data_IF_990433533285
#
_entry.id   IF_990433533285
#
_cell.length_a   1.000
_cell.length_b   1.000
_cell.length_c   1.000
_cell.angle_alpha   90.00
_cell.angle_beta   90.00
_cell.angle_gamma   90.00
#
_symmetry.space_group_name_H-M   'P 1'
#
loop_
_entity.id
_entity.type
_entity.pdbx_description
1 polymer ?
#
# COMPACT_ATOMS: atom_id res chain seq x y z
N UNK A 1 -12.93 -23.01 9.31
CA UNK A 1 -11.35 -22.72 9.39
C UNK A 1 -10.51 -23.40 8.58
N UNK A 2 -9.74 -23.22 8.09
CA UNK A 2 -8.77 -24.19 6.91
C UNK A 2 -7.53 -23.78 7.80
N UNK A 3 -6.60 -24.88 8.00
CA UNK A 3 -5.64 -24.25 8.55
C UNK A 3 -4.41 -24.29 7.21
N UNK A 4 -3.49 -23.50 6.87
CA UNK A 4 -2.40 -23.67 5.97
C UNK A 4 -1.33 -22.68 6.27
N UNK A 5 0.04 -23.00 6.15
CA UNK A 5 1.34 -22.27 6.52
C UNK A 5 1.81 -21.65 5.24
N UNK A 6 1.72 -20.60 4.69
CA UNK A 6 2.19 -19.29 4.03
C UNK A 6 3.64 -19.63 3.85
N UNK A 7 4.38 -19.89 4.58
CA UNK A 7 5.66 -20.09 4.80
C UNK A 7 6.17 -21.67 4.22
N UNK A 8 5.92 -22.55 4.63
CA UNK A 8 6.46 -23.98 4.47
C UNK A 8 5.75 -24.34 3.46
N UNK A 9 4.18 -24.17 2.80
CA UNK A 9 3.51 -24.77 1.78
C UNK A 9 3.86 -24.09 0.18
N UNK A 10 3.98 -25.18 -0.08
CA UNK A 10 4.13 -24.76 -1.47
C UNK A 10 2.66 -24.39 -2.15
N UNK A 11 3.14 -24.03 -3.59
CA UNK A 11 1.66 -23.76 -4.80
C UNK A 11 0.52 -25.04 -4.96
N UNK A 12 0.93 -25.79 -4.92
CA UNK A 12 0.41 -27.07 -4.61
C UNK A 12 -0.36 -27.31 -3.97
N UNK A 13 0.42 -27.48 -2.27
CA UNK A 13 -0.29 -27.59 -0.92
C UNK A 13 -1.87 -26.48 -0.98
N UNK A 14 -1.16 -25.22 -1.27
CA UNK A 14 -1.91 -23.95 -1.42
C UNK A 14 -3.40 -24.04 -2.16
N UNK A 15 -2.94 -24.58 -3.29
CA UNK A 15 -4.22 -24.87 -4.60
C UNK A 15 -5.41 -25.52 -3.91
N UNK A 16 -4.55 -26.94 -3.60
CA UNK A 16 -5.69 -27.53 -2.39
C UNK A 16 -6.55 -27.35 -1.72
N UNK A 17 -5.45 -26.27 -0.93
CA UNK A 17 -6.82 -25.81 0.39
C UNK A 17 -7.56 -24.93 -0.19
N UNK A 18 -7.51 -23.99 -1.54
CA UNK A 18 -7.99 -22.94 -2.21
C UNK A 18 -9.12 -23.75 -2.79
N UNK A 19 -9.40 -24.69 -3.21
CA UNK A 19 -10.04 -25.65 -4.25
C UNK A 19 -11.60 -25.23 -3.68
N UNK A 20 -12.78 -25.07 -4.26
CA UNK A 20 -13.84 -25.07 -3.67
C UNK A 20 -14.51 -23.18 -3.29
N UNK A 21 -13.23 -22.66 -3.09
CA UNK A 21 -13.97 -21.29 -2.96
C UNK A 21 -14.53 -20.46 -4.27
N UNK A 22 -15.08 -19.79 -3.84
CA UNK A 22 -15.85 -18.42 -4.94
C UNK A 22 -14.86 -17.39 -5.45
N UNK A 23 -14.15 -16.82 -4.39
CA UNK A 23 -13.77 -15.93 -4.10
C UNK A 23 -12.27 -15.94 -2.96
N UNK A 24 -10.94 -15.33 -3.38
CA UNK A 24 -10.12 -15.25 -2.39
C UNK A 24 -10.05 -13.54 -2.00
N UNK A 25 -9.89 -13.39 -1.21
CA UNK A 25 -9.31 -12.06 -0.48
C UNK A 25 -7.89 -12.23 0.43
N UNK A 26 -6.72 -11.82 -0.28
CA UNK A 26 -5.33 -11.94 0.23
C UNK A 26 -5.09 -10.59 0.97
N UNK A 27 -5.29 -10.94 2.43
CA UNK A 27 -4.75 -9.95 3.53
C UNK A 27 -3.59 -10.62 4.21
N UNK A 28 -2.69 -11.19 3.87
CA UNK A 28 -1.41 -11.84 4.25
C UNK A 28 -0.34 -11.13 4.60
N UNK A 29 -0.39 -9.48 4.10
CA UNK A 29 1.18 -8.46 4.00
C UNK A 29 1.96 -9.41 3.53
N UNK A 30 3.62 -8.94 3.71
CA UNK A 30 4.40 -9.56 3.60
C UNK A 30 5.03 -10.84 4.56
N UNK A 31 3.73 -10.77 5.62
CA UNK A 31 4.43 -12.09 6.15
C UNK A 31 4.63 -13.39 5.38
N UNK A 32 6.13 -13.90 5.33
CA UNK A 32 6.40 -14.72 4.82
C UNK A 32 7.49 -14.83 4.07
N UNK A 33 7.79 -13.70 4.22
CA UNK A 33 8.97 -12.84 3.51
C UNK A 33 8.65 -12.86 1.51
N UNK A 34 9.97 -12.52 0.93
CA UNK A 34 9.87 -12.30 -0.55
C UNK A 34 9.39 -13.76 -1.31
N UNK A 35 8.70 -13.67 -2.40
CA UNK A 35 8.02 -15.01 -3.38
C UNK A 35 7.03 -15.03 -3.01
N UNK A 36 6.41 -14.98 -1.71
CA UNK A 36 5.17 -14.84 -1.01
C UNK A 36 3.88 -14.85 -1.94
N UNK A 37 3.81 -13.05 -2.25
CA UNK A 37 2.41 -12.97 -2.89
C UNK A 37 2.44 -13.77 -4.33
N UNK A 38 3.59 -13.74 -5.20
CA UNK A 38 3.69 -14.93 -6.10
C UNK A 38 3.39 -16.00 -5.97
N UNK A 39 3.83 -16.71 -5.52
CA UNK A 39 3.23 -17.99 -4.92
C UNK A 39 1.88 -17.93 -4.17
N UNK A 40 1.16 -17.23 -3.34
CA UNK A 40 -0.23 -17.34 -3.11
C UNK A 40 -1.15 -17.30 -4.35
N UNK A 41 -0.63 -16.14 -5.37
CA UNK A 41 -1.19 -16.20 -6.44
C UNK A 41 -1.03 -17.15 -7.40
N UNK A 42 0.02 -17.81 -7.77
CA UNK A 42 -0.15 -18.80 -8.48
C UNK A 42 -1.13 -20.21 -8.24
N UNK A 43 -1.17 -20.42 -6.74
CA UNK A 43 -1.94 -21.40 -6.12
C UNK A 43 -3.73 -21.05 -6.07
N UNK A 44 -3.75 -19.00 -6.18
CA UNK A 44 -5.35 -19.01 -6.44
C UNK A 44 -5.72 -19.35 -8.05
N UNK A 45 -4.55 -19.06 -8.94
CA UNK A 45 -4.76 -19.61 -10.61
C UNK A 45 -4.67 -21.09 -10.79
N UNK A 46 -4.06 -21.95 -9.65
CA UNK A 46 -4.20 -23.20 -9.80
C UNK A 46 -5.46 -23.55 -9.56
N UNK A 47 -5.61 -23.19 -8.26
CA UNK A 47 -7.06 -24.01 -7.57
C UNK A 47 -8.29 -23.60 -8.54
N UNK A 48 -8.51 -22.76 -9.04
CA UNK A 48 -9.56 -22.67 -10.44
C UNK A 48 -10.44 -21.31 -9.16
N UNK A 49 -9.92 -20.40 -8.53
CA UNK A 49 -11.40 -19.94 -7.73
C UNK A 49 -11.55 -18.16 -8.75
N UNK A 50 -12.90 -18.49 -8.90
CA UNK A 50 -13.40 -17.43 -9.60
C UNK A 50 -12.73 -15.95 -9.88
N UNK A 51 -12.47 -15.48 -8.31
CA UNK A 51 -12.56 -14.38 -7.99
C UNK A 51 -11.56 -14.08 -7.23
N UNK A 52 -10.44 -13.13 -7.64
CA UNK A 52 -9.51 -13.04 -6.94
C UNK A 52 -9.25 -11.88 -6.33
N UNK A 53 -8.95 -10.83 -5.08
CA UNK A 53 -8.18 -9.78 -4.38
C UNK A 53 -6.92 -10.51 -3.97
N UNK A 54 -5.83 -9.90 -4.81
CA UNK A 54 -4.71 -10.03 -4.21
C UNK A 54 -4.43 -9.06 -2.97
N UNK A 55 -2.95 -9.43 -2.12
CA UNK A 55 -2.59 -8.35 -1.43
C UNK A 55 -2.08 -7.50 -1.96
N UNK A 56 -2.41 -6.40 -2.38
CA UNK A 56 -2.00 -4.84 -3.31
C UNK A 56 -2.25 -4.00 -2.49
N UNK A 57 -2.65 -3.80 -1.09
CA UNK A 57 -2.78 -2.81 -0.60
C UNK A 57 -1.72 -1.63 -0.43
N UNK A 58 -1.48 -1.04 -1.11
CA UNK A 58 -0.55 -0.24 -1.65
C UNK A 58 -0.08 0.97 -2.82
N UNK A 59 0.19 0.92 -2.91
CA UNK A 59 0.85 2.06 -4.49
C UNK A 59 0.48 1.67 -5.67
N UNK A 60 0.84 2.26 -6.91
CA UNK A 60 0.21 2.15 -7.68
C UNK A 60 1.80 1.52 -8.51
N UNK A 61 1.83 0.41 -8.76
CA UNK A 61 2.39 -0.73 -8.87
C UNK A 61 3.21 -0.71 -10.52
N UNK A 62 1.80 -0.36 -11.23
CA UNK A 62 2.70 -0.41 -13.02
C UNK A 62 3.17 0.83 -13.30
N UNK A 63 2.76 2.14 -12.47
CA UNK A 63 3.54 3.29 -12.74
C UNK A 63 4.49 3.66 -12.21
N UNK A 64 5.00 2.82 -10.83
CA UNK A 64 6.36 2.64 -10.14
C UNK A 64 7.22 2.21 -11.04
N UNK A 65 6.93 1.01 -11.58
CA UNK A 65 7.97 0.14 -12.15
C UNK A 65 8.85 -0.51 -11.43
N UNK A 66 9.76 -1.11 -12.17
CA UNK A 66 10.67 -1.97 -11.72
C UNK A 66 11.59 -1.81 -11.10
N UNK A 67 12.67 -1.34 -9.89
CA UNK A 67 14.30 -0.71 -9.33
C UNK A 67 13.26 0.48 -9.13
N UNK A 68 12.50 0.63 -8.00
CA UNK A 68 12.09 1.82 -7.01
C UNK A 68 12.79 1.79 -5.67
N UNK A 69 14.26 0.45 -5.85
CA UNK A 69 14.80 0.53 -4.45
C UNK A 69 13.95 -0.01 -3.76
N UNK A 70 12.83 -0.70 -3.40
CA UNK A 70 11.87 -1.99 -2.48
C UNK A 70 11.19 -3.06 -3.37
N UNK A 71 12.39 -4.14 -3.23
CA UNK A 71 12.14 -5.07 -3.47
C UNK A 71 11.11 -5.92 -3.47
N UNK A 72 10.23 -5.90 -2.57
CA UNK A 72 8.99 -5.97 -2.35
C UNK A 72 8.03 -5.70 -3.15
N UNK A 73 8.19 -4.62 -4.13
CA UNK A 73 7.12 -3.57 -5.32
C UNK A 73 7.30 -4.74 -6.42
N UNK A 74 8.44 -4.74 -6.55
CA UNK A 74 9.08 -5.50 -7.96
C UNK A 74 8.38 -6.83 -7.86
N UNK A 75 7.89 -7.69 -6.47
CA UNK A 75 7.02 -8.52 -6.14
C UNK A 75 5.59 -8.68 -7.15
N UNK A 76 5.36 -7.63 -6.14
CA UNK A 76 3.74 -6.86 -6.51
C UNK A 76 3.50 -6.62 -8.40
N UNK A 77 4.42 -6.17 -8.72
CA UNK A 77 4.38 -5.83 -10.42
C UNK A 77 4.43 -6.67 -11.01
N UNK A 78 5.12 -7.70 -10.15
CA UNK A 78 5.07 -9.76 -11.18
C UNK A 78 3.54 -10.09 -10.95
N UNK A 79 2.82 -9.70 -9.75
CA UNK A 79 1.83 -10.70 -9.49
C UNK A 79 0.67 -9.68 -10.15
N UNK A 80 0.74 -8.66 -10.88
CA UNK A 80 0.29 -7.66 -11.79
C UNK A 80 0.37 -8.21 -13.29
N UNK A 81 1.55 -8.91 -13.80
CA UNK A 81 1.63 -9.19 -14.31
C UNK A 81 1.15 -11.14 -15.04
N UNK A 82 1.20 -11.97 -13.58
CA UNK A 82 0.74 -12.94 -13.98
C UNK A 82 -1.18 -12.69 -13.66
N UNK A 83 -1.71 -12.15 -12.87
CA UNK A 83 -3.39 -11.76 -13.44
C UNK A 83 -3.54 -11.61 -14.42
N UNK A 84 -3.04 -10.68 -15.63
CA UNK A 84 -3.21 -10.11 -16.72
C UNK A 84 -2.82 -11.34 -17.54
N UNK A 85 -2.20 -12.11 -17.53
CA UNK A 85 -1.85 -13.61 -18.68
C UNK A 85 -2.57 -14.23 -18.49
N UNK A 86 -3.49 -14.23 -17.81
CA UNK A 86 -4.48 -14.86 -17.57
C UNK A 86 -6.28 -14.68 -17.72
N UNK A 87 -6.88 -15.15 -18.38
CA UNK A 87 -8.49 -14.99 -18.09
C UNK A 87 -9.46 -16.23 -17.33
N UNK A 88 -9.01 -16.97 -16.66
CA UNK A 88 -10.08 -17.91 -15.98
C UNK A 88 -10.43 -17.29 -14.51
N UNK A 89 -9.13 -16.73 -13.86
CA UNK A 89 -10.01 -15.73 -12.68
C UNK A 89 -9.77 -14.17 -12.37
N UNK A 90 -11.27 -13.97 -12.68
CA UNK A 90 -11.31 -12.67 -12.81
C UNK A 90 -10.67 -12.05 -11.05
N UNK A 91 -10.07 -10.74 -11.28
CA UNK A 91 -9.28 -9.96 -10.17
C UNK A 91 -9.60 -8.78 -10.36
N UNK A 92 -9.71 -8.24 -8.81
CA UNK A 92 -9.70 -7.00 -8.44
C UNK A 92 -8.41 -6.82 -7.51
N UNK A 93 -7.84 -5.47 -8.28
CA UNK A 93 -6.87 -4.58 -7.29
C UNK A 93 -7.12 -3.57 -6.45
N UNK A 94 -6.99 -3.47 -5.85
CA UNK A 94 -7.46 -2.70 -4.19
C UNK A 94 -6.13 -1.49 -4.42
N UNK A 95 -6.03 -0.60 -4.28
CA UNK A 95 -4.83 0.75 -4.92
C UNK A 95 -5.09 1.73 -3.48
N UNK A 96 -4.17 1.37 -2.14
CA UNK A 96 -4.75 2.42 -1.06
C UNK A 96 -3.56 3.07 -0.45
N UNK A 97 -2.44 3.33 -1.31
CA UNK A 97 -1.04 4.66 -0.85
C UNK A 97 -0.85 4.10 0.05
N UNK A 98 -0.30 4.47 1.08
CA UNK A 98 0.84 3.84 2.03
C UNK A 98 -0.19 4.08 3.23
N UNK A 99 -0.19 2.60 4.32
CA UNK A 99 -1.04 3.08 5.50
C UNK A 99 -1.06 4.12 6.40
N UNK A 100 -1.82 4.94 6.79
CA UNK A 100 -1.76 6.17 7.63
C UNK A 100 -0.93 5.87 8.66
N UNK A 101 -1.23 4.97 9.52
CA UNK A 101 -0.40 4.59 10.68
C UNK A 101 1.33 4.02 10.22
N UNK A 102 1.52 3.85 9.25
CA UNK A 102 3.00 3.66 8.79
C UNK A 102 3.66 5.07 8.53
N UNK A 103 2.78 5.91 7.70
CA UNK A 103 3.87 7.29 8.03
C UNK A 103 3.98 7.80 9.17
N UNK A 104 3.00 7.56 9.87
CA UNK A 104 3.49 8.15 11.11
C UNK A 104 4.33 7.45 12.27
N UNK A 105 5.01 5.78 11.71
CA UNK A 105 5.76 5.26 12.21
C UNK A 105 7.50 5.60 11.95
N UNK A 106 8.03 5.45 13.49
CA UNK A 106 9.57 6.12 13.44
C UNK A 106 10.22 5.02 12.88
N UNK A 107 10.29 4.15 12.40
CA UNK A 107 10.42 3.42 11.66
C UNK A 107 11.18 4.31 10.15
N UNK A 108 9.78 4.16 9.60
CA UNK A 108 9.73 4.54 8.47
C UNK A 108 10.25 6.08 8.38
N UNK A 109 9.97 6.92 10.10
CA UNK A 109 11.17 8.08 9.81
C UNK A 109 11.06 9.65 9.23
N UNK A 110 9.48 9.44 8.55
CA UNK A 110 8.84 10.79 7.93
C UNK A 110 8.57 11.87 8.80
N UNK A 111 7.87 11.26 10.39
CA UNK A 111 7.31 12.09 10.75
C UNK A 111 8.36 11.49 12.19
N UNK A 112 9.01 12.38 12.94
CA UNK A 112 9.46 12.09 13.79
C UNK A 112 9.10 13.10 15.04
N UNK A 113 8.12 12.04 16.17
CA UNK A 113 7.63 13.22 17.24
C UNK A 113 8.12 13.44 18.22
N UNK A 114 9.29 13.32 18.36
CA UNK A 114 10.51 13.43 19.65
C UNK A 114 10.62 14.87 19.19
N UNK A 115 11.22 15.06 17.64
CA UNK A 115 12.27 15.94 17.45
C UNK A 115 11.21 17.11 16.42
N UNK A 116 10.05 16.82 16.88
CA UNK A 116 9.05 17.91 16.02
C UNK A 116 9.26 18.05 14.65
N UNK A 117 9.76 16.75 13.57
CA UNK A 117 10.72 16.68 12.53
C UNK A 117 9.37 15.94 11.76
N UNK A 118 9.53 16.72 10.46
CA UNK A 118 8.96 16.47 9.28
C UNK A 118 9.93 15.91 8.12
N UNK A 119 10.01 15.19 7.77
CA UNK A 119 11.30 14.98 6.33
C UNK A 119 10.03 14.86 5.18
N UNK A 120 10.41 15.66 4.30
CA UNK A 120 10.08 15.43 2.85
C UNK A 120 11.40 14.44 2.29
N UNK A 121 10.51 13.51 1.44
CA UNK A 121 11.08 12.62 0.65
C UNK A 121 10.93 13.16 -1.00
N UNK A 122 12.45 13.57 -1.06
CA UNK A 122 12.55 13.85 -3.03
C UNK A 122 12.48 15.64 -3.02
N UNK A 123 11.29 15.46 -2.43
CA UNK A 123 10.36 17.38 -2.94
C UNK A 123 9.37 17.00 -1.50
N UNK A 124 9.12 19.04 -1.33
CA UNK A 124 7.97 19.25 -0.78
C UNK A 124 6.64 19.35 -1.40
N UNK A 125 6.85 19.32 -2.81
CA UNK A 125 5.87 19.08 -3.27
C UNK A 125 5.03 17.64 -3.72
N UNK A 126 5.97 16.92 -3.48
CA UNK A 126 5.60 15.33 -3.86
C UNK A 126 4.56 14.80 -2.99
N UNK A 127 3.79 14.45 -3.18
CA UNK A 127 2.05 13.34 -2.49
C UNK A 127 2.61 12.56 -1.91
N UNK A 128 1.89 11.90 -1.40
CA UNK A 128 1.26 10.51 -0.73
C UNK A 128 -0.38 10.37 -0.58
N UNK A 129 -0.85 9.24 -1.16
CA UNK A 129 -1.89 8.99 -0.51
C UNK A 129 -1.83 7.73 0.84
N UNK A 130 -2.83 7.99 1.20
CA UNK A 130 -3.01 7.28 2.50
C UNK A 130 -3.92 6.94 3.14
N UNK A 131 -4.41 5.40 3.02
CA UNK A 131 -5.69 5.04 3.89
C UNK A 131 -5.44 4.39 5.16
N UNK A 132 -6.64 4.33 6.35
CA UNK A 132 -6.45 3.35 7.67
C UNK A 132 -6.49 2.30 6.91
N UNK A 133 -6.23 1.27 7.93
CA UNK A 133 -6.45 -0.63 7.63
C UNK A 133 -7.91 -0.86 8.03
N UNK A 134 -8.50 0.70 8.72
CA UNK A 134 -9.90 0.10 8.99
C UNK A 134 -10.68 0.49 7.65
N UNK A 135 -10.65 1.59 6.75
CA UNK A 135 -11.42 1.92 5.84
C UNK A 135 -10.68 1.07 4.81
N UNK A 136 -9.18 0.79 4.69
CA UNK A 136 -9.63 -0.27 3.62
C UNK A 136 -10.40 -1.61 4.00
N UNK A 137 -10.23 -2.26 5.14
CA UNK A 137 -11.39 -2.88 5.40
C UNK A 137 -12.70 -2.86 4.36
N UNK A 138 -12.81 -1.84 5.28
CA UNK A 138 -14.38 -1.71 4.72
C UNK A 138 -14.72 -1.15 3.34
N UNK A 139 -13.43 -0.17 2.67
CA UNK A 139 -13.88 0.07 1.29
C UNK A 139 -13.60 -1.06 0.59
N UNK A 140 -12.34 -2.18 0.80
CA UNK A 140 -12.75 -3.51 -0.07
C UNK A 140 -13.47 -4.11 0.04
N UNK A 141 -14.73 -4.28 1.29
CA UNK A 141 -15.33 -5.01 1.46
C UNK A 141 -16.83 -4.20 0.24
N UNK A 142 -16.82 -2.94 0.09
CA UNK A 142 -17.62 -2.20 -0.80
C UNK A 142 -17.52 -2.58 -2.14
N UNK A 143 -16.02 -2.66 -2.02
CA UNK A 143 -15.96 -3.18 -3.70
C UNK A 143 -16.04 -4.73 -3.87
N UNK A 144 -16.03 -5.30 -2.78
CA UNK A 144 -16.11 -6.92 -3.25
C UNK A 144 -17.54 -7.10 -3.88
N UNK A 145 -18.73 -6.09 -3.01
CA UNK A 145 -19.97 -6.04 -2.83
C UNK A 145 -20.94 -5.22 -3.87
N UNK A 146 -19.84 -4.56 -4.73
CA UNK A 146 -20.55 -3.55 -5.52
C UNK A 146 -21.33 -4.05 -6.77
N UNK A 147 -22.24 -3.79 -7.20
CA UNK A 147 -23.07 -3.78 -8.15
C UNK A 147 -22.85 -2.72 -9.73
N UNK A 148 -22.77 -2.70 -11.06
CA UNK A 148 -21.92 -3.95 -11.56
C UNK A 148 -20.58 -4.63 -10.93
N UNK A 149 -20.40 -5.70 -10.74
CA UNK A 149 -19.47 -5.91 -10.06
C UNK A 149 -17.85 -5.28 -10.93
N UNK A 150 -16.70 -5.23 -10.15
CA UNK A 150 -15.77 -4.72 -10.62
C UNK A 150 -14.75 -6.28 -11.33
N UNK A 151 -14.22 -5.98 -12.46
CA UNK A 151 -13.47 -7.34 -12.87
C UNK A 151 -12.59 -6.76 -13.45
N UNK A 152 -10.91 -7.68 -13.36
CA UNK A 152 -10.15 -7.08 -14.44
C UNK A 152 -9.40 -5.99 -14.56
N UNK A 153 -9.54 -5.05 -13.23
CA UNK A 153 -8.85 -3.80 -12.85
C UNK A 153 -8.09 -3.52 -11.37
N UNK A 154 -7.69 -2.34 -11.70
CA UNK A 154 -7.16 -1.75 -10.59
C UNK A 154 -8.42 -0.85 -10.04
N UNK A 155 -8.98 -0.40 -8.73
CA UNK A 155 -9.76 0.43 -8.32
C UNK A 155 -8.68 0.93 -7.19
N UNK A 156 -8.58 2.72 -7.15
CA UNK A 156 -7.77 3.56 -6.25
C UNK A 156 -8.88 3.90 -4.77
N UNK A 157 -8.61 4.00 -4.00
CA UNK A 157 -8.96 4.35 -2.54
C UNK A 157 -8.33 5.63 -1.79
N UNK A 158 -8.80 6.45 -1.34
CA UNK A 158 -7.63 7.22 -0.54
C UNK A 158 -8.62 7.80 0.94
N UNK A 159 -8.13 7.93 1.77
CA UNK A 159 -7.99 8.50 3.21
C UNK A 159 -7.91 9.81 2.95
N UNK A 160 -6.90 10.15 2.60
CA UNK A 160 -6.56 11.38 2.32
C UNK A 160 -5.21 11.19 1.43
N UNK A 161 -5.24 12.44 0.76
CA UNK A 161 -3.65 12.59 -0.10
C UNK A 161 -3.17 13.98 -0.11
N UNK A 162 -1.58 14.44 0.59
CA UNK A 162 -0.76 15.12 1.02
C UNK A 162 0.07 15.33 0.12
N UNK A 163 0.63 16.60 0.12
CA UNK A 163 2.03 16.53 -0.37
C UNK A 163 3.37 16.64 0.90
N UNK A 164 4.06 16.47 0.78
CA UNK A 164 4.79 16.44 2.09
C UNK A 164 4.94 17.85 2.98
N UNK A 165 4.79 19.07 2.25
CA UNK A 165 4.57 20.46 2.31
C UNK A 165 3.46 20.30 3.49
N UNK A 166 2.25 19.85 2.65
CA UNK A 166 0.90 19.96 3.59
C UNK A 166 0.55 18.98 4.92
N UNK A 167 1.75 17.96 5.03
CA UNK A 167 1.84 16.88 6.04
C UNK A 167 2.93 17.81 7.12
N UNK A 168 3.71 18.24 6.70
CA UNK A 168 4.05 19.66 7.42
C UNK A 168 3.79 20.36 8.31
N UNK A 169 2.81 21.18 7.59
CA UNK A 169 1.70 22.12 7.83
C UNK A 169 0.56 21.55 8.77
N UNK A 170 0.30 20.29 8.60
CA UNK A 170 -0.83 19.90 9.08
C UNK A 170 -0.34 19.36 10.80
N UNK A 171 1.47 18.64 11.01
CA UNK A 171 1.81 18.57 11.86
C UNK A 171 1.91 19.60 12.79
N UNK A 172 2.28 20.75 11.90
CA UNK A 172 2.60 22.15 13.21
C UNK A 172 1.65 22.60 13.82
N UNK A 173 0.01 22.36 13.11
CA UNK A 173 -1.29 22.67 13.70
C UNK A 173 -1.47 21.55 14.63
N UNK A 174 -1.19 20.11 14.78
CA UNK A 174 -1.48 19.13 15.58
C UNK A 174 -0.32 19.82 16.72
N UNK A 175 0.87 19.42 16.19
CA UNK A 175 1.64 19.49 18.04
C UNK A 175 1.74 21.20 18.76
N UNK A 176 1.15 22.44 18.23
CA UNK A 176 0.68 24.04 17.97
C UNK A 176 2.88 24.34 18.55
N UNK A 177 3.79 23.94 17.61
CA UNK A 177 4.82 24.15 18.05
C UNK A 177 5.39 24.29 15.90
N UNK A 178 6.38 25.33 16.47
CA UNK A 178 6.98 25.42 14.83
C UNK A 178 7.41 23.35 14.15
N UNK A 179 7.32 23.39 13.23
CA UNK A 179 7.91 21.78 12.87
C UNK A 179 9.30 22.08 12.36
N UNK A 180 10.30 21.13 12.41
CA UNK A 180 11.55 21.31 11.89
C UNK A 180 11.14 20.46 10.60
N UNK A 181 11.56 21.00 9.03
CA UNK A 181 11.46 20.57 8.10
C UNK A 181 12.81 20.07 7.23
N UNK A 182 12.70 19.16 7.33
CA UNK A 182 14.28 18.21 6.68
C UNK A 182 13.94 18.07 5.01
N UNK A 183 14.69 18.20 4.19
CA UNK A 183 14.31 17.79 3.07
C UNK A 183 15.35 16.40 2.51
N UNK A 184 14.78 15.30 2.39
CA UNK A 184 15.65 13.98 2.13
C UNK A 184 15.36 14.45 0.33
N UNK A 185 16.45 14.57 -0.29
CA UNK A 185 16.85 14.61 -1.72
C UNK A 185 17.37 12.92 -2.43
N UNK A 186 16.97 12.90 -3.25
CA UNK A 186 17.47 11.60 -3.72
C UNK A 186 18.56 11.28 -3.53
N UNK A 187 19.49 11.59 -3.78
CA UNK A 187 21.21 11.19 -3.41
C UNK A 187 21.31 11.11 -1.88
N UNK A 188 20.89 11.68 -1.23
CA UNK A 188 20.71 11.48 0.81
C UNK A 188 20.10 10.29 0.48
N UNK A 189 19.03 9.60 0.06
CA UNK A 189 18.12 8.57 0.13
C UNK A 189 19.44 7.28 -0.52
N UNK A 190 19.55 7.68 -1.67
CA UNK A 190 19.87 6.03 -2.44
C UNK A 190 21.78 6.10 -1.75
N UNK A 191 22.21 7.27 -0.67
CA UNK A 191 23.13 6.87 -0.09
C UNK A 191 22.99 6.36 1.19
N UNK A 192 21.85 6.48 1.79
CA UNK A 192 21.19 6.24 3.08
C UNK A 192 21.08 3.86 2.53
N UNK A 193 20.38 4.20 1.50
CA UNK A 193 20.53 2.56 1.11
C UNK A 193 21.58 2.28 0.87
N UNK A 194 22.29 2.30 0.44
CA UNK A 194 24.34 2.07 0.22
C UNK A 194 24.74 1.66 1.46
N UNK A 195 24.34 2.74 2.42
CA UNK A 195 24.99 2.36 3.51
C UNK A 195 24.61 1.79 4.70
N UNK A 196 22.88 1.33 4.51
CA UNK A 196 21.93 0.59 4.96
C UNK A 196 21.69 -0.52 4.35
N UNK A 197 22.36 -1.51 3.61
CA UNK A 197 21.16 -2.25 2.56
C UNK A 197 20.43 -3.58 3.26
N UNK A 198 20.32 -3.14 4.70
CA UNK A 198 19.31 -3.96 5.32
C UNK A 198 18.18 -3.44 5.68
N UNK A 199 18.11 -1.88 5.86
CA UNK A 199 17.51 -0.79 6.44
C UNK A 199 16.08 -0.71 5.39
N UNK A 200 14.94 -1.59 6.14
CA UNK A 200 13.63 -1.29 4.99
C UNK A 200 13.32 -0.17 5.32
N UNK A 201 13.23 0.47 6.35
CA UNK A 201 12.55 2.15 6.14
C UNK A 201 13.38 2.93 5.11
N UNK A 202 14.91 2.92 4.95
CA UNK A 202 15.43 3.60 3.85
C UNK A 202 15.25 2.99 2.36
N UNK A 203 14.44 1.69 2.41
CA UNK A 203 14.57 1.35 1.15
C UNK A 203 13.03 2.09 0.75
N UNK A 204 11.95 2.18 2.01
CA UNK A 204 10.75 2.65 1.56
C UNK A 204 10.63 4.16 1.43
N UNK A 205 11.54 4.77 2.34
CA UNK A 205 11.71 5.98 1.94
C UNK A 205 12.49 6.65 0.60
N UNK A 206 13.41 5.63 0.08
CA UNK A 206 13.86 5.86 -1.67
C UNK A 206 12.67 5.46 -2.56
N UNK A 207 12.28 4.70 -2.17
CA UNK A 207 11.21 4.48 -2.95
C UNK A 207 9.80 5.20 -3.22
N UNK A 208 9.73 5.84 -2.28
CA UNK A 208 8.52 7.09 -2.11
C UNK A 208 8.63 8.01 -2.30
N UNK A 209 10.38 8.38 -2.52
CA UNK A 209 10.62 9.72 -3.15
C UNK A 209 10.78 9.71 -4.54
N UNK A 210 9.19 10.04 -5.07
CA UNK A 210 8.88 10.35 -6.25
C UNK A 210 7.76 10.98 -6.91
N UNK A 211 7.49 11.66 -7.81
CA UNK A 211 6.06 12.70 -7.96
C UNK A 211 4.70 11.51 -8.06
N UNK A 212 5.48 10.73 -8.51
CA UNK A 212 4.07 9.52 -9.25
C UNK A 212 3.92 8.04 -9.23
N UNK A 213 2.93 7.58 -8.97
CA UNK A 213 2.46 6.13 -8.55
C UNK A 213 1.90 5.92 -6.79
N UNK A 214 3.00 7.43 -6.21
CA UNK A 214 2.47 6.65 -4.89
C UNK A 214 1.15 7.87 -4.18
N UNK A 215 0.97 8.63 -4.73
CA UNK A 215 -0.14 9.91 -4.99
C UNK A 215 -1.27 9.46 -5.88
N UNK A 216 -3.02 9.83 -5.94
CA UNK A 216 -3.54 10.03 -7.20
C UNK A 216 -4.66 11.13 -6.57
N UNK A 217 -5.70 11.60 -7.21
CA UNK A 217 -6.07 13.18 -6.97
C UNK A 217 -7.61 11.73 -6.50
N UNK A 218 -7.83 12.42 -5.00
CA UNK A 218 -8.54 11.56 -4.20
C UNK A 218 -10.08 12.28 -4.94
N UNK A 219 -10.07 12.73 -5.74
CA UNK A 219 -11.93 13.11 -6.27
C UNK A 219 -12.16 11.86 -7.37
N UNK A 220 -11.19 10.99 -8.20
CA UNK A 220 -10.77 10.14 -8.57
C UNK A 220 -11.08 8.60 -8.11
N UNK A 221 -11.31 8.74 -6.96
CA UNK A 221 -11.42 7.00 -5.82
C UNK A 221 -12.75 6.74 -6.28
N UNK A 222 -12.78 5.58 -5.83
CA UNK A 222 -14.00 4.86 -5.48
C UNK A 222 -14.51 5.44 -4.24
N UNK A 223 -14.00 5.18 -3.78
CA UNK A 223 -15.06 6.00 -2.24
C UNK A 223 -15.56 7.31 -2.28
N UNK A 224 -14.49 8.19 -2.94
CA UNK A 224 -15.11 9.62 -3.50
C UNK A 224 -16.47 9.59 -4.26
N UNK A 225 -16.01 8.95 -5.57
CA UNK A 225 -17.39 8.77 -6.09
C UNK A 225 -18.73 7.92 -5.46
N UNK A 226 -18.42 7.22 -4.91
CA UNK A 226 -19.42 6.55 -4.40
C UNK A 226 -20.06 7.63 -2.92
N UNK A 227 -19.56 8.30 -2.42
CA UNK A 227 -19.75 9.29 -1.62
C UNK A 227 -19.43 8.82 -0.12
N UNK A 228 -18.57 7.77 -0.39
CA UNK A 228 -18.16 7.36 1.12
C UNK A 228 -17.14 7.90 1.65
N UNK A 229 -17.23 8.73 3.16
CA UNK A 229 -16.42 9.05 4.18
C UNK A 229 -15.38 8.04 4.16
N UNK A 230 -14.27 8.40 4.29
CA UNK A 230 -12.87 7.59 4.35
C UNK A 230 -11.99 8.65 5.56
N UNK A 231 -11.39 8.43 6.32
CA UNK A 231 -10.76 8.90 7.30
C UNK A 231 -9.32 9.56 7.09
N UNK A 232 -9.43 10.85 7.34
CA UNK A 232 -8.46 11.77 6.45
C UNK A 232 -6.99 11.59 7.49
N UNK A 233 -5.71 12.80 7.39
CA UNK A 233 -4.81 12.68 8.19
C UNK A 233 -4.95 12.88 9.46
N UNK A 234 -5.79 14.12 9.26
CA UNK A 234 -5.95 15.01 10.79
C UNK A 234 -7.21 14.37 11.72
N UNK A 235 -8.00 13.43 11.10
CA UNK A 235 -9.09 12.73 11.77
C UNK A 235 -8.19 11.87 12.46
N UNK A 236 -7.43 10.94 11.79
CA UNK A 236 -6.68 9.72 12.37
C UNK A 236 -5.40 10.57 13.14
N UNK A 237 -4.80 11.36 13.25
CA UNK A 237 -3.70 11.96 14.02
C UNK A 237 -4.91 12.31 15.75
N UNK A 238 -6.08 13.22 15.46
CA UNK A 238 -7.13 13.33 16.71
C UNK A 238 -7.26 12.11 17.21
N UNK A 239 -7.54 11.18 16.64
CA UNK A 239 -7.72 9.76 17.25
C UNK A 239 -7.06 9.51 18.29
N UNK A 240 -5.52 9.35 18.23
CA UNK A 240 -4.05 8.95 18.65
C UNK A 240 -3.92 9.90 19.61
N UNK A 241 -4.76 10.91 19.83
CA UNK A 241 -3.95 11.85 20.92
C UNK A 241 -5.22 12.09 22.03
N UNK A 242 -6.13 10.65 22.31
CA UNK A 242 -7.13 10.79 23.35
C UNK A 242 -6.62 9.89 24.83
#
# INVERSE_FOLDING_TARGET
>A
VVEGDLQQSGVEALSVLLRGFDAVINCSGFVGGAGTQIKITQAVLQAGVARYFPWQFGVDYDVVGKGSGQPVWDEQLEVRHLLRAQSATEWVIVSTGIFTSYLFDSGFGVVDVERKTVRALGDWQYAVTLTTPEDIGRLTAAIFFHRPAFRNQVVYIAGDTLTYRELADLMQAHWGVEVNRVLLDKERLQAEVRNHPHDVGAKYRLAFARPDGVAWDKANTFNARQGMAATTAGQWLASQGG
#
